data_IF_924183761638
#
_entry.id   IF_924183761638
#
_cell.length_a   1.000
_cell.length_b   1.000
_cell.length_c   1.000
_cell.angle_alpha   90.00
_cell.angle_beta   90.00
_cell.angle_gamma   90.00
#
_symmetry.space_group_name_H-M   'P 1'
#
loop_
_entity.id
_entity.type
_entity.pdbx_description
1 polymer ?
#
# COMPACT_ATOMS: atom_id res chain seq x y z
N UNK A 1 22.95 13.64 30.12
CA UNK A 1 21.62 12.92 30.66
C UNK A 1 22.26 11.72 31.31
N UNK A 2 21.35 10.94 32.23
CA UNK A 2 21.82 9.62 32.98
C UNK A 2 21.51 8.24 31.61
N UNK A 3 22.88 7.88 31.21
CA UNK A 3 22.50 6.86 31.09
C UNK A 3 21.72 5.68 31.18
N UNK A 4 20.64 5.15 30.53
CA UNK A 4 19.64 4.41 30.91
C UNK A 4 19.65 2.92 30.08
N UNK A 5 19.22 1.80 30.76
CA UNK A 5 18.63 0.82 29.82
C UNK A 5 16.99 0.56 29.68
N UNK A 6 17.55 0.53 28.30
CA UNK A 6 15.79 0.88 27.88
C UNK A 6 15.81 -0.70 27.01
N UNK A 7 14.68 -1.22 27.26
CA UNK A 7 14.17 -2.72 26.24
C UNK A 7 12.89 -2.07 25.00
N UNK A 8 13.43 -2.40 24.12
CA UNK A 8 12.51 -2.46 23.31
C UNK A 8 11.91 -3.76 22.28
N UNK A 9 10.78 -3.63 22.69
CA UNK A 9 9.80 -5.31 22.04
C UNK A 9 9.57 -4.71 20.52
N UNK A 10 10.42 -5.52 19.82
CA UNK A 10 9.60 -5.67 17.91
C UNK A 10 10.98 -4.76 17.28
N UNK A 11 11.33 -5.85 16.40
CA UNK A 11 12.57 -5.09 15.67
C UNK A 11 12.22 -4.96 14.08
N UNK A 12 10.96 -4.11 14.17
CA UNK A 12 10.63 -3.77 13.05
C UNK A 12 10.89 -1.92 12.92
N UNK A 13 10.65 -1.45 11.62
CA UNK A 13 11.23 0.22 11.27
C UNK A 13 10.99 0.74 12.92
N UNK A 14 9.58 0.47 13.62
CA UNK A 14 9.21 1.89 14.74
C UNK A 14 10.28 1.42 15.83
N UNK A 15 10.20 0.39 15.83
CA UNK A 15 11.60 -0.13 16.97
C UNK A 15 13.00 0.33 16.72
N UNK A 16 13.59 -0.06 15.29
CA UNK A 16 14.23 0.35 15.35
C UNK A 16 15.34 1.67 14.84
N UNK A 17 14.18 2.37 14.76
CA UNK A 17 14.21 3.95 14.65
C UNK A 17 14.20 4.05 15.95
N UNK A 18 13.75 4.03 16.89
CA UNK A 18 13.77 4.61 18.29
C UNK A 18 14.73 3.51 19.41
N UNK A 19 15.22 2.72 18.87
CA UNK A 19 16.42 2.21 19.39
C UNK A 19 17.68 3.30 18.74
N UNK A 20 17.75 3.56 17.89
CA UNK A 20 18.93 4.46 17.21
C UNK A 20 19.19 5.22 17.63
N UNK A 21 18.00 6.27 17.84
CA UNK A 21 18.06 7.89 18.13
C UNK A 21 18.26 7.83 19.54
N UNK A 22 18.02 6.54 20.26
CA UNK A 22 18.22 6.83 22.00
C UNK A 22 19.57 6.20 22.16
N UNK A 23 19.90 5.25 21.25
CA UNK A 23 21.34 4.74 21.26
C UNK A 23 22.37 6.21 20.99
N UNK A 24 21.92 6.81 20.21
CA UNK A 24 22.59 7.85 19.95
C UNK A 24 22.64 9.12 20.91
N UNK A 25 21.52 9.19 21.84
CA UNK A 25 21.50 9.85 22.80
C UNK A 25 22.15 9.06 24.10
N UNK A 26 23.07 8.02 24.09
CA UNK A 26 23.55 7.83 25.31
C UNK A 26 23.02 6.52 26.07
N UNK A 27 21.90 6.35 25.69
CA UNK A 27 20.89 4.97 26.08
C UNK A 27 21.76 3.70 25.76
N UNK A 28 21.44 3.00 26.60
CA UNK A 28 21.91 1.11 26.47
C UNK A 28 20.91 0.73 25.98
N UNK A 29 20.27 0.22 24.86
CA UNK A 29 19.17 0.03 24.18
C UNK A 29 19.47 -1.71 24.41
N UNK A 30 18.35 -2.68 24.20
CA UNK A 30 18.38 -4.05 23.86
C UNK A 30 16.59 -4.05 23.22
N UNK A 31 17.07 -4.81 22.12
CA UNK A 31 15.91 -5.11 20.92
C UNK A 31 15.33 -6.26 21.20
N UNK A 32 14.32 -6.53 21.61
CA UNK A 32 13.92 -8.38 21.35
C UNK A 32 12.94 -8.42 20.68
N UNK A 33 12.44 -9.44 19.59
CA UNK A 33 11.51 -9.99 19.00
C UNK A 33 10.84 -11.31 18.94
N UNK A 34 10.06 -11.19 18.32
CA UNK A 34 8.98 -12.99 18.69
C UNK A 34 9.71 -13.79 17.39
N UNK A 35 10.45 -13.28 16.49
CA UNK A 35 10.67 -13.44 15.04
C UNK A 35 12.39 -13.90 15.49
N UNK A 36 12.58 -14.73 14.26
CA UNK A 36 14.10 -15.23 14.68
C UNK A 36 14.80 -14.07 13.39
N UNK A 37 13.85 -13.56 13.15
CA UNK A 37 14.96 -12.24 12.08
C UNK A 37 14.60 -10.76 12.79
N UNK A 38 14.91 -9.94 12.12
CA UNK A 38 15.03 -8.24 11.77
C UNK A 38 14.14 -7.76 11.30
N UNK A 39 13.48 -6.51 11.15
CA UNK A 39 12.54 -6.13 9.26
C UNK A 39 11.48 -5.84 9.97
N UNK A 40 10.53 -6.81 11.19
CA UNK A 40 9.59 -7.47 10.94
C UNK A 40 8.30 -7.74 9.73
N UNK A 41 7.49 -7.03 9.07
CA UNK A 41 6.86 -6.97 7.63
C UNK A 41 7.65 -6.70 6.63
N UNK A 42 8.66 -6.27 7.13
CA UNK A 42 9.53 -5.05 5.84
C UNK A 42 10.64 -6.25 5.47
N UNK A 43 10.66 -7.72 6.70
CA UNK A 43 12.13 -8.72 6.53
C UNK A 43 12.10 -8.89 5.00
N UNK A 44 13.01 -8.76 4.55
CA UNK A 44 13.42 -9.37 2.99
C UNK A 44 14.83 -10.06 3.05
N UNK A 45 15.25 -11.50 1.95
CA UNK A 45 16.43 -11.98 2.12
C UNK A 45 16.21 -12.62 0.67
N UNK A 46 17.62 -12.80 0.62
CA UNK A 46 18.02 -13.11 -0.94
C UNK A 46 17.47 -15.11 -1.04
N UNK A 47 16.62 -15.46 -1.80
CA UNK A 47 16.70 -16.98 -1.96
C UNK A 47 17.97 -17.64 -2.69
N UNK A 48 18.04 -18.37 -1.83
CA UNK A 48 19.55 -19.23 -1.14
C UNK A 48 20.05 -20.06 -2.99
N UNK A 49 18.77 -20.29 -4.03
CA UNK A 49 19.51 -20.80 -5.31
C UNK A 49 19.26 -20.04 -6.04
N UNK A 50 18.68 -18.92 -5.87
CA UNK A 50 18.32 -17.77 -7.77
C UNK A 50 19.24 -16.30 -6.74
N UNK A 51 19.61 -16.60 -5.91
CA UNK A 51 19.75 -14.58 -5.59
C UNK A 51 19.05 -13.82 -5.77
N UNK A 52 17.82 -14.29 -5.95
CA UNK A 52 16.84 -13.33 -6.25
C UNK A 52 16.38 -12.33 -5.01
N UNK A 53 16.26 -10.94 -4.37
CA UNK A 53 15.78 -10.68 -3.47
C UNK A 53 14.48 -10.75 -3.41
N UNK A 54 13.70 -11.50 -1.99
CA UNK A 54 12.52 -11.63 -1.89
C UNK A 54 11.96 -11.07 -0.77
N UNK A 55 11.03 -10.44 -0.82
CA UNK A 55 9.85 -9.78 0.55
C UNK A 55 9.13 -10.59 0.89
N UNK A 56 9.77 -11.42 2.18
CA UNK A 56 9.38 -12.60 2.48
C UNK A 56 7.54 -12.36 2.93
N UNK A 57 7.33 -11.27 3.20
CA UNK A 57 5.77 -10.80 3.98
C UNK A 57 4.89 -10.13 2.84
N UNK A 58 5.64 -10.18 1.27
CA UNK A 58 4.50 -9.42 0.69
C UNK A 58 5.39 -8.43 0.00
N UNK A 59 5.55 -7.32 -1.19
CA UNK A 59 6.21 -6.27 -1.50
C UNK A 59 5.64 -5.10 -0.57
N UNK A 60 6.94 -4.42 -0.20
CA UNK A 60 6.87 -3.11 0.51
C UNK A 60 7.37 -2.17 -0.76
N UNK A 61 6.93 -1.33 -0.82
CA UNK A 61 7.61 0.23 -1.38
C UNK A 61 7.45 0.52 -0.68
N UNK A 62 8.55 1.73 -0.65
CA UNK A 62 8.64 3.33 0.41
C UNK A 62 8.24 4.36 -0.38
N UNK A 63 7.41 4.84 0.01
CA UNK A 63 6.70 5.90 -0.52
C UNK A 63 6.52 7.21 0.47
N UNK A 64 6.88 8.52 0.54
CA UNK A 64 5.98 9.32 1.39
C UNK A 64 6.12 10.74 0.19
N UNK A 65 5.33 12.01 1.11
CA UNK A 65 6.21 13.34 0.70
C UNK A 65 6.70 14.16 1.35
N UNK A 66 7.15 13.60 3.14
CA UNK A 66 7.81 14.25 4.02
C UNK A 66 9.06 13.91 3.71
N UNK A 67 9.59 14.81 3.46
CA UNK A 67 11.45 15.33 2.94
C UNK A 67 12.35 14.90 4.59
N UNK A 68 11.60 15.32 5.28
CA UNK A 68 12.28 14.75 6.53
C UNK A 68 12.67 13.23 6.56
N UNK A 69 11.52 12.64 6.93
CA UNK A 69 11.54 11.31 6.28
C UNK A 69 12.22 10.39 4.99
N UNK A 70 12.33 11.49 4.32
CA UNK A 70 12.89 10.53 3.03
C UNK A 70 14.65 10.84 3.17
N UNK A 71 15.23 12.16 3.40
CA UNK A 71 16.18 12.15 4.07
C UNK A 71 16.97 11.28 4.89
N UNK A 72 16.22 10.67 5.95
CA UNK A 72 16.44 10.40 7.08
C UNK A 72 16.71 8.41 6.44
N UNK A 73 15.71 8.24 5.76
CA UNK A 73 15.84 7.03 5.02
C UNK A 73 17.17 6.89 4.05
N UNK A 74 17.43 7.68 3.36
CA UNK A 74 18.39 7.43 2.16
C UNK A 74 19.93 7.78 2.81
N UNK A 75 19.85 8.26 4.44
CA UNK A 75 21.15 7.97 5.34
C UNK A 75 21.40 6.84 5.26
N UNK A 76 20.27 5.28 5.02
CA UNK A 76 21.02 4.38 5.49
C UNK A 76 20.68 3.25 4.72
N UNK A 77 20.47 3.78 3.72
CA UNK A 77 20.39 2.87 2.00
C UNK A 77 20.37 4.17 0.61
N UNK A 78 21.24 3.71 -0.05
CA UNK A 78 20.79 3.82 -1.40
C UNK A 78 19.39 3.25 -2.04
N UNK A 79 18.27 4.44 -2.22
CA UNK A 79 17.41 3.91 -2.75
C UNK A 79 17.27 4.20 -4.58
N UNK A 80 16.68 2.94 -5.05
CA UNK A 80 16.28 3.06 -6.09
C UNK A 80 14.86 3.59 -6.56
N UNK A 81 14.95 4.48 -7.45
CA UNK A 81 13.48 4.89 -7.66
C UNK A 81 12.59 3.95 -8.02
N UNK A 82 11.36 3.71 -8.03
CA UNK A 82 10.25 3.11 -8.28
C UNK A 82 9.11 3.48 -8.26
N UNK A 83 8.08 3.18 -9.69
CA UNK A 83 6.99 3.53 -9.57
C UNK A 83 6.28 2.48 -9.54
N UNK A 84 5.24 2.08 -8.38
CA UNK A 84 4.77 0.85 -8.13
C UNK A 84 3.29 1.36 -9.35
N UNK A 85 3.18 0.00 -10.06
CA UNK A 85 1.72 -0.08 -10.99
C UNK A 85 1.24 -1.39 -11.34
N UNK A 86 0.18 -1.11 -10.33
CA UNK A 86 -0.58 -2.60 -9.92
C UNK A 86 -1.87 -2.69 -11.44
N UNK A 87 -2.09 -4.15 -11.32
CA UNK A 87 -2.64 -4.29 -12.63
C UNK A 87 -3.67 -5.54 -12.08
N UNK A 88 -4.98 -5.60 -11.85
CA UNK A 88 -5.67 -6.93 -11.97
C UNK A 88 -6.17 -7.18 -13.11
N UNK A 89 -6.57 -8.81 -12.66
CA UNK A 89 -7.27 -9.75 -13.64
C UNK A 89 -8.61 -10.01 -13.36
N UNK A 90 -9.33 -9.85 -14.47
CA UNK A 90 -11.06 -9.59 -14.23
C UNK A 90 -11.17 -10.61 -15.49
N UNK A 91 -11.65 -12.02 -15.22
CA UNK A 91 -12.79 -12.33 -17.24
C UNK A 91 -11.34 -12.83 -17.39
N UNK A 92 -10.01 -12.59 -17.38
CA UNK A 92 -8.92 -13.29 -18.56
C UNK A 92 -8.35 -11.99 -18.40
N UNK A 93 -9.00 -10.93 -18.28
CA UNK A 93 -8.40 -9.64 -19.18
C UNK A 93 -7.70 -8.69 -17.74
N UNK A 94 -6.73 -8.14 -18.58
CA UNK A 94 -5.27 -7.50 -17.07
C UNK A 94 -6.07 -5.58 -17.61
N UNK A 95 -6.46 -4.94 -16.33
CA UNK A 95 -6.62 -3.90 -16.17
C UNK A 95 -5.91 -3.48 -15.30
N UNK A 96 -5.56 -1.91 -15.52
CA UNK A 96 -5.08 -1.16 -14.76
C UNK A 96 -5.16 -0.60 -13.22
N UNK A 97 -4.93 -0.89 -12.44
CA UNK A 97 -4.84 0.09 -11.20
C UNK A 97 -4.21 0.93 -10.34
N UNK A 98 -4.76 1.85 -9.74
CA UNK A 98 -6.51 2.28 -9.54
C UNK A 98 -7.06 1.95 -10.78
N UNK A 99 -8.84 2.40 -10.28
CA UNK A 99 -9.52 2.45 -11.64
C UNK A 99 -9.28 3.81 -12.36
N UNK A 100 -8.61 4.01 -13.61
CA UNK A 100 -8.68 5.18 -14.05
C UNK A 100 -9.27 5.34 -15.36
N UNK A 101 -9.19 6.29 -15.91
CA UNK A 101 -10.20 6.87 -17.44
C UNK A 101 -9.76 5.16 -18.21
N UNK A 102 -8.79 4.96 -18.81
CA UNK A 102 -7.55 3.66 -19.69
C UNK A 102 -8.57 2.46 -18.76
N UNK A 103 -8.82 2.25 -17.44
CA UNK A 103 -9.64 1.18 -16.75
C UNK A 103 -11.03 0.85 -17.11
N UNK A 104 -11.91 2.46 -17.17
CA UNK A 104 -13.21 2.77 -17.61
C UNK A 104 -13.22 2.35 -18.74
N UNK A 105 -12.84 2.76 -20.04
CA UNK A 105 -13.32 2.31 -20.88
C UNK A 105 -12.91 1.61 -21.78
N UNK A 106 -12.06 0.52 -20.97
CA UNK A 106 -11.63 -0.88 -21.35
C UNK A 106 -12.94 -1.77 -20.91
N UNK A 107 -12.94 -1.43 -20.01
CA UNK A 107 -13.96 -2.19 -18.73
C UNK A 107 -15.27 -2.01 -19.25
N UNK A 108 -15.85 -0.65 -20.02
CA UNK A 108 -17.10 -0.40 -20.44
C UNK A 108 -17.15 -0.50 -21.94
N UNK A 109 -15.88 -1.02 -22.61
CA UNK A 109 -16.04 -1.40 -23.86
C UNK A 109 -16.39 0.29 -24.27
N UNK A 110 -16.13 1.06 -24.11
CA UNK A 110 -16.42 2.93 -24.26
C UNK A 110 -15.21 3.53 -24.28
N UNK A 111 -14.74 4.88 -25.11
CA UNK A 111 -14.25 6.06 -25.29
C UNK A 111 -14.79 7.49 -24.94
N UNK A 112 -15.03 7.02 -23.48
CA UNK A 112 -15.15 8.20 -22.93
C UNK A 112 -14.22 9.33 -22.35
N UNK A 113 -14.10 10.73 -22.90
CA UNK A 113 -13.88 11.73 -22.33
C UNK A 113 -13.87 11.50 -20.58
N UNK A 114 -12.76 12.50 -19.78
CA UNK A 114 -12.78 12.41 -18.53
C UNK A 114 -14.40 12.76 -18.04
N UNK A 115 -14.80 13.66 -18.17
CA UNK A 115 -16.33 14.27 -18.36
C UNK A 115 -17.46 13.36 -18.57
N UNK A 116 -17.21 12.18 -20.08
CA UNK A 116 -18.06 11.44 -19.42
C UNK A 116 -18.18 10.06 -18.63
N UNK A 117 -17.05 10.15 -18.61
CA UNK A 117 -16.52 8.91 -17.45
C UNK A 117 -17.16 9.38 -16.03
N UNK A 118 -16.86 10.68 -15.13
CA UNK A 118 -17.58 10.93 -14.37
C UNK A 118 -19.13 10.60 -14.70
N UNK A 119 -19.69 11.08 -15.74
CA UNK A 119 -21.34 10.72 -15.69
C UNK A 119 -21.41 9.54 -15.87
N UNK A 120 -20.71 8.46 -16.53
CA UNK A 120 -21.24 7.04 -16.54
C UNK A 120 -20.66 6.47 -15.18
N UNK A 121 -19.65 6.69 -14.24
CA UNK A 121 -19.74 5.72 -13.17
C UNK A 121 -20.73 6.45 -12.03
N UNK A 122 -21.17 7.91 -12.45
CA UNK A 122 -22.01 8.35 -11.49
C UNK A 122 -23.74 7.87 -11.77
N UNK A 123 -23.85 7.81 -12.67
CA UNK A 123 -25.04 6.94 -13.31
C UNK A 123 -25.18 5.08 -12.85
N UNK A 124 -24.03 4.79 -12.75
CA UNK A 124 -23.67 3.47 -12.31
C UNK A 124 -23.62 3.36 -10.38
N UNK A 125 -23.43 4.15 -9.64
CA UNK A 125 -23.78 4.24 -8.24
C UNK A 125 -25.06 4.27 -8.30
N UNK A 126 -25.26 3.40 -6.83
CA UNK A 126 -26.47 3.63 -6.48
C UNK A 126 -26.72 4.54 -5.32
N UNK A 127 -27.91 5.91 -5.99
CA UNK A 127 -27.78 7.11 -5.35
C UNK A 127 -29.03 6.94 -4.73
N UNK A 128 -29.72 5.62 -4.25
CA UNK A 128 -30.50 5.21 -3.14
C UNK A 128 -29.86 4.99 -2.07
N UNK A 129 -28.73 4.57 -1.61
CA UNK A 129 -27.92 4.62 -0.28
C UNK A 129 -27.10 6.14 -0.03
N UNK A 130 -28.45 6.49 0.69
CA UNK A 130 -27.93 7.96 1.59
C UNK A 130 -26.71 8.20 2.38
N UNK A 131 -26.85 7.39 3.38
CA UNK A 131 -25.50 7.06 4.06
C UNK A 131 -25.32 5.40 4.49
N UNK A 132 -24.38 5.32 3.23
CA UNK A 132 -23.62 4.03 3.37
C UNK A 132 -22.67 3.57 4.85
N UNK A 133 -23.31 2.05 5.66
CA UNK A 133 -23.06 1.78 6.64
C UNK A 133 -21.38 0.61 6.27
N UNK A 134 -21.84 -0.40 5.70
CA UNK A 134 -20.46 -1.02 5.23
C UNK A 134 -19.72 -0.70 4.27
N UNK A 135 -18.55 -1.52 3.64
CA UNK A 135 -17.75 -1.10 3.08
C UNK A 135 -18.73 -1.53 1.14
N UNK A 136 -19.32 -2.40 1.45
CA UNK A 136 -20.19 -2.87 -0.02
C UNK A 136 -20.94 -1.46 -0.31
N UNK A 137 -22.07 -1.36 1.02
CA UNK A 137 -22.87 0.13 0.23
C UNK A 137 -22.16 1.32 0.10
N UNK A 138 -21.05 1.50 0.47
CA UNK A 138 -19.91 2.57 0.05
C UNK A 138 -19.59 2.84 -1.32
N UNK A 139 -19.22 0.88 -1.70
CA UNK A 139 -18.20 0.49 -3.28
C UNK A 139 -19.82 1.34 -3.85
N UNK A 140 -21.25 0.14 -3.65
CA UNK A 140 -22.08 0.32 -4.46
C UNK A 140 -22.56 1.95 -5.28
N UNK A 141 -22.36 2.67 -4.11
CA UNK A 141 -22.83 3.89 -4.10
C UNK A 141 -22.02 4.92 -4.79
N UNK A 142 -20.69 4.70 -4.73
CA UNK A 142 -19.64 5.69 -5.48
C UNK A 142 -19.54 4.88 -6.95
N UNK A 143 -18.98 3.81 -7.28
CA UNK A 143 -18.71 3.01 -8.91
C UNK A 143 -19.69 1.86 -8.78
N UNK A 144 -20.57 1.65 -8.33
CA UNK A 144 -21.83 1.06 -8.88
C UNK A 144 -21.50 -0.53 -8.80
N UNK A 145 -22.80 -1.85 -9.26
CA UNK A 145 -22.18 -2.60 -8.75
C UNK A 145 -21.14 -3.76 -9.61
N UNK A 146 -21.11 -3.39 -10.99
CA UNK A 146 -20.48 -3.94 -12.08
C UNK A 146 -18.83 -3.90 -11.38
N UNK A 147 -18.48 -2.43 -11.12
CA UNK A 147 -17.06 -2.35 -10.63
C UNK A 147 -16.65 -2.86 -9.54
N UNK A 148 -17.67 -2.94 -8.18
CA UNK A 148 -17.45 -3.42 -6.65
C UNK A 148 -17.03 -4.89 -7.24
N UNK A 149 -17.95 -5.90 -7.82
CA UNK A 149 -18.13 -7.08 -8.05
C UNK A 149 -16.68 -7.37 -8.86
N UNK A 150 -16.66 -6.39 -9.98
CA UNK A 150 -15.01 -6.99 -10.97
C UNK A 150 -13.68 -6.24 -10.12
N UNK A 151 -13.57 -5.46 -9.12
CA UNK A 151 -12.44 -4.81 -8.79
C UNK A 151 -12.23 -5.04 -7.22
N UNK A 152 -13.42 -4.92 -6.01
CA UNK A 152 -13.27 -4.97 -5.30
C UNK A 152 -13.48 -5.64 -4.09
N UNK A 153 -14.72 -6.69 -4.48
CA UNK A 153 -15.51 -7.50 -3.86
C UNK A 153 -14.58 -8.84 -3.42
N UNK A 154 -13.79 -9.53 -4.51
CA UNK A 154 -13.25 -10.94 -4.16
C UNK A 154 -11.90 -10.23 -3.51
N UNK A 155 -11.13 -9.18 -4.17
CA UNK A 155 -9.92 -8.82 -3.17
C UNK A 155 -10.26 -8.27 -1.66
N UNK A 156 -11.61 -7.61 -1.97
CA UNK A 156 -12.14 -7.29 0.12
C UNK A 156 -12.06 -8.52 0.81
N UNK A 157 -12.36 -9.91 0.60
CA UNK A 157 -12.97 -11.14 0.66
C UNK A 157 -11.26 -11.94 1.22
N UNK A 158 -11.09 -11.79 0.60
CA UNK A 158 -9.18 -12.28 0.20
C UNK A 158 -8.24 -11.44 1.25
N UNK A 159 -8.24 -10.19 1.68
CA UNK A 159 -7.47 -9.42 2.37
C UNK A 159 -8.24 -9.52 3.56
N UNK A 160 -9.00 -9.42 4.12
CA UNK A 160 -10.04 -9.17 5.14
C UNK A 160 -10.58 -10.67 5.72
N UNK A 161 -10.55 -11.57 4.46
CA UNK A 161 -11.35 -12.66 5.63
C UNK A 161 -12.50 -12.88 5.94
N UNK A 162 -13.69 -11.60 5.74
CA UNK A 162 -15.04 -10.81 5.75
C UNK A 162 -15.27 -10.46 4.76
N UNK A 163 -16.70 -10.64 4.75
CA UNK A 163 -17.79 -10.31 3.60
C UNK A 163 -17.91 -8.72 3.67
N UNK A 164 -17.52 -7.80 2.75
CA UNK A 164 -17.73 -6.61 2.73
C UNK A 164 -19.25 -6.05 3.25
N UNK A 165 -19.98 -6.63 3.20
CA UNK A 165 -20.89 -5.99 4.01
C UNK A 165 -20.60 -5.82 5.75
N UNK A 166 -19.86 -6.57 6.23
CA UNK A 166 -19.59 -6.56 7.37
C UNK A 166 -18.56 -5.88 7.73
N UNK A 167 -18.10 -5.25 6.78
CA UNK A 167 -17.00 -4.33 7.04
C UNK A 167 -17.46 -2.45 6.65
N UNK A 168 -16.97 -1.66 7.69
CA UNK A 168 -17.24 -0.59 8.07
C UNK A 168 -17.13 0.21 6.82
N UNK A 169 -17.89 1.36 6.42
CA UNK A 169 -17.82 2.43 5.09
C UNK A 169 -16.58 2.91 5.24
N UNK A 170 -16.36 2.90 6.49
CA UNK A 170 -14.71 3.95 6.67
C UNK A 170 -13.46 3.40 5.77
N UNK A 171 -13.59 2.18 6.02
CA UNK A 171 -12.28 1.79 5.18
C UNK A 171 -12.54 1.58 3.93
N UNK A 172 -13.34 2.33 2.93
CA UNK A 172 -13.35 2.69 1.93
C UNK A 172 -13.62 4.16 1.83
N UNK A 173 -13.08 4.80 2.26
CA UNK A 173 -13.07 6.43 2.34
C UNK A 173 -12.78 7.23 1.37
N UNK A 174 -11.79 7.20 0.47
CA UNK A 174 -11.22 7.17 -0.57
C UNK A 174 -11.76 6.32 -1.94
N UNK A 175 -12.29 6.21 -2.86
CA UNK A 175 -12.36 4.80 -4.21
C UNK A 175 -11.03 5.82 -4.71
N UNK A 176 -10.24 5.12 -4.89
CA UNK A 176 -9.15 5.94 -5.86
C UNK A 176 -9.54 5.21 -7.58
N UNK A 177 -10.98 6.63 -7.72
CA UNK A 177 -11.44 6.58 -8.95
C UNK A 177 -10.83 7.39 -9.71
N UNK A 178 -9.70 7.48 -10.51
CA UNK A 178 -8.87 8.65 -11.43
C UNK A 178 -9.84 8.53 -12.39
N UNK A 179 -10.03 10.07 -12.61
CA UNK A 179 -10.66 10.59 -14.24
C UNK A 179 -9.53 11.18 -15.32
N UNK A 180 -8.58 10.28 -15.21
CA UNK A 180 -7.12 10.91 -16.41
C UNK A 180 -6.88 9.13 -16.46
N UNK A 181 -5.58 9.08 -16.89
CA UNK A 181 -4.58 7.86 -17.50
C UNK A 181 -3.69 7.74 -16.59
N UNK A 182 -3.50 8.39 -15.49
CA UNK A 182 -2.31 7.91 -14.60
C UNK A 182 -2.71 6.81 -13.84
N UNK A 183 -2.02 5.96 -13.93
CA UNK A 183 -1.77 4.44 -13.24
C UNK A 183 -0.84 3.95 -12.13
N UNK A 184 -0.19 5.27 -11.77
CA UNK A 184 0.58 5.34 -10.67
C UNK A 184 0.00 5.11 -9.52
N UNK A 185 0.53 4.04 -8.34
CA UNK A 185 -0.74 3.63 -7.44
C UNK A 185 -0.33 4.46 -6.32
N UNK A 186 0.73 5.22 -5.70
CA UNK A 186 1.21 5.63 -5.01
C UNK A 186 1.34 7.61 -5.75
N UNK A 187 0.83 8.64 -4.76
CA UNK A 187 1.08 9.81 -5.85
C UNK A 187 1.92 10.69 -4.92
N UNK A 188 2.80 9.86 -3.95
CA UNK A 188 4.09 10.52 -3.30
C UNK A 188 4.84 11.09 -4.15
N UNK A 189 5.15 12.08 -3.61
CA UNK A 189 6.83 12.61 -4.75
C UNK A 189 8.27 11.69 -4.31
N UNK A 190 8.30 11.23 -3.14
CA UNK A 190 9.32 9.83 -2.77
C UNK A 190 9.31 9.00 -3.40
N UNK A 191 9.53 8.14 -4.06
CA UNK A 191 8.69 6.42 -4.06
C UNK A 191 10.46 5.79 -4.88
N UNK A 192 10.42 4.66 -4.01
CA UNK A 192 11.71 3.90 -4.13
C UNK A 192 11.81 2.63 -3.55
N UNK A 193 12.94 1.63 -3.70
CA UNK A 193 13.36 0.57 -2.78
C UNK A 193 14.32 0.37 -2.38
N UNK A 194 15.05 0.12 -1.02
CA UNK A 194 16.20 0.24 -0.82
C UNK A 194 16.99 -0.94 -1.81
N UNK A 195 17.96 -0.41 -2.41
CA UNK A 195 18.91 -1.28 -3.51
C UNK A 195 19.31 -2.97 -3.00
N UNK A 196 19.37 -2.74 -1.48
CA UNK A 196 19.90 -4.08 -1.04
C UNK A 196 18.99 -4.43 0.01
N UNK A 197 18.01 -3.97 -0.03
CA UNK A 197 16.62 -4.43 0.58
C UNK A 197 16.52 -3.91 2.41
N UNK A 198 15.86 -4.04 2.55
CA UNK A 198 15.20 -3.20 4.25
C UNK A 198 15.63 -3.62 5.19
N UNK A 199 16.10 -5.35 5.00
CA UNK A 199 17.52 -6.01 6.33
C UNK A 199 18.77 -5.40 6.33
N UNK A 200 18.91 -5.00 4.88
CA UNK A 200 20.15 -4.45 4.87
C UNK A 200 20.39 -3.15 5.27
N UNK A 201 19.21 -2.09 5.08
CA UNK A 201 19.01 -0.59 5.72
C UNK A 201 19.02 -0.43 7.01
N UNK A 202 18.36 -1.36 7.78
CA UNK A 202 18.19 -2.18 9.05
C UNK A 202 19.51 -2.25 9.78
N UNK A 203 20.38 -2.91 9.35
CA UNK A 203 21.66 -3.38 9.84
C UNK A 203 22.67 -2.14 9.50
N UNK A 204 22.19 -1.43 9.07
CA UNK A 204 23.38 -0.38 8.79
C UNK A 204 23.57 0.95 10.18
#
# INVERSE_FOLDING_TARGET
MNSKNILIVGAGFSGVVIARQLAEQGHHIRIIDQRDHIGGNSYDARDPQTDVMVHVYGPHIFHTDNETVWNYVTQHAEMMPYVNRVKATVNGQVFSLPINLHTINQFFAKTCSPDEARALIAEKGDSSILEPKTFEEQALRFIGKELYEAFFKGYTIKQWGMEPSQLPASILKRLPVRFNYDDNYFNHRFQGMPKLGYTKMIES
#
